data_IF_487332968597
#
_entry.id   IF_487332968597
#
_cell.length_a   1.000
_cell.length_b   1.000
_cell.length_c   1.000
_cell.angle_alpha   90.00
_cell.angle_beta   90.00
_cell.angle_gamma   90.00
#
_symmetry.space_group_name_H-M   'P 1'
#
loop_
_entity.id
_entity.type
_entity.pdbx_description
1 polymer ?
#
# COMPACT_ATOMS: atom_id res chain seq x y z
N UNK A 1 9.46 -4.17 -22.27
CA UNK A 1 8.53 -3.83 -21.02
C UNK A 1 8.18 -2.44 -21.33
N UNK A 2 8.24 -2.24 -22.31
CA UNK A 2 7.50 -0.74 -22.13
C UNK A 2 5.41 -0.33 -21.84
N UNK A 3 4.79 -1.35 -21.89
CA UNK A 3 3.53 -1.64 -21.87
C UNK A 3 2.87 -1.23 -20.53
N UNK A 4 3.69 -2.21 -19.65
CA UNK A 4 3.11 -2.42 -18.21
C UNK A 4 3.62 -0.86 -17.02
N UNK A 5 4.67 -0.23 -18.00
CA UNK A 5 4.54 0.90 -17.24
C UNK A 5 3.68 2.14 -17.72
N UNK A 6 3.28 2.16 -19.04
CA UNK A 6 1.64 3.13 -19.59
C UNK A 6 0.73 2.83 -18.89
N UNK A 7 0.40 1.49 -18.46
CA UNK A 7 -0.52 0.77 -17.76
C UNK A 7 -0.56 1.40 -16.21
N UNK A 8 0.44 1.26 -15.65
CA UNK A 8 0.83 1.55 -14.06
C UNK A 8 0.28 3.52 -14.20
N UNK A 9 0.72 4.11 -15.05
CA UNK A 9 0.98 5.59 -15.34
C UNK A 9 -0.44 6.46 -15.12
N UNK A 10 -1.68 5.49 -15.33
CA UNK A 10 -3.01 5.71 -16.07
C UNK A 10 -3.88 5.39 -14.62
N UNK A 11 -3.41 4.46 -13.49
CA UNK A 11 -4.21 4.22 -12.27
C UNK A 11 -3.89 5.63 -11.45
N UNK A 12 -5.56 5.95 -10.79
CA UNK A 12 -5.36 6.74 -10.13
C UNK A 12 -5.03 6.03 -8.72
N UNK A 13 -3.72 6.56 -8.53
CA UNK A 13 -2.92 6.29 -7.04
C UNK A 13 -3.57 6.01 -5.75
N UNK A 14 -4.99 7.11 -6.02
CA UNK A 14 -5.92 6.58 -5.18
C UNK A 14 -6.62 5.38 -5.02
N UNK A 15 -7.34 4.65 -6.50
CA UNK A 15 -7.89 3.78 -6.55
C UNK A 15 -6.91 2.66 -6.73
N UNK A 16 -5.04 2.81 -6.59
CA UNK A 16 -4.58 1.44 -6.59
C UNK A 16 -4.48 1.13 -4.85
N UNK A 17 -3.72 2.29 -4.05
CA UNK A 17 -4.06 2.40 -2.65
C UNK A 17 -5.28 1.69 -1.95
N UNK A 18 -6.38 2.05 -2.54
CA UNK A 18 -7.96 1.38 -2.07
C UNK A 18 -7.69 -0.07 -2.45
N UNK A 19 -7.76 -0.63 -3.98
CA UNK A 19 -7.63 -1.59 -4.44
C UNK A 19 -6.65 -2.15 -3.45
N UNK A 20 -5.53 -2.37 -3.29
CA UNK A 20 -4.60 -2.96 -2.24
C UNK A 20 -4.81 -3.31 -0.53
N UNK A 21 -5.51 -2.14 -0.07
CA UNK A 21 -5.66 -2.11 0.88
C UNK A 21 -7.38 -2.76 1.51
N UNK A 22 -8.22 -2.56 0.63
CA UNK A 22 -9.38 -3.95 0.48
C UNK A 22 -8.56 -4.91 -0.16
N UNK A 23 -8.13 -5.58 -0.36
CA UNK A 23 -7.67 -7.19 -0.76
C UNK A 23 -6.95 -7.47 -0.09
N UNK A 24 -5.71 -6.71 0.75
CA UNK A 24 -4.95 -6.99 1.93
C UNK A 24 -6.25 -7.26 3.25
N UNK A 25 -7.07 -6.29 2.97
CA UNK A 25 -8.29 -6.61 4.43
C UNK A 25 -8.79 -7.87 4.52
N UNK A 26 -9.38 -8.31 3.26
CA UNK A 26 -10.26 -9.61 2.39
C UNK A 26 -8.93 -10.87 2.83
N UNK A 27 -8.01 -10.76 2.24
CA UNK A 27 -7.12 -12.03 2.16
C UNK A 27 -6.99 -12.12 4.02
N UNK A 28 -6.41 -10.91 4.12
CA UNK A 28 -6.32 -11.08 5.69
C UNK A 28 -7.68 -12.07 6.70
N UNK A 29 -8.98 -11.49 6.24
CA UNK A 29 -9.65 -11.97 6.65
C UNK A 29 -10.07 -13.47 5.97
N UNK A 30 -9.14 -13.85 4.98
CA UNK A 30 -9.52 -15.88 4.25
C UNK A 30 -8.44 -16.19 5.25
N UNK A 31 -7.12 -15.37 5.53
CA UNK A 31 -6.02 -16.04 6.34
C UNK A 31 -6.85 -16.20 7.96
N UNK A 32 -7.80 -15.85 8.38
CA UNK A 32 -7.69 -15.51 9.73
C UNK A 32 -9.03 -17.48 10.21
N UNK A 33 -9.65 -17.65 8.78
CA UNK A 33 -10.90 -18.42 8.32
C UNK A 33 -9.83 -19.94 8.33
N UNK A 34 -8.80 -19.82 8.02
CA UNK A 34 -8.54 -20.77 7.30
C UNK A 34 -7.57 -21.84 8.37
N UNK A 35 -7.95 -23.23 8.04
CA UNK A 35 -6.80 -24.36 9.35
C UNK A 35 -5.73 -25.03 8.47
N UNK A 36 -6.26 -24.85 7.04
CA UNK A 36 -4.77 -25.29 6.33
C UNK A 36 -3.73 -25.15 5.85
N UNK A 37 -2.68 -25.09 6.27
CA UNK A 37 -1.60 -24.36 6.14
C UNK A 37 -1.02 -24.37 4.84
N UNK A 38 -1.55 -24.78 3.86
CA UNK A 38 -0.89 -24.72 2.44
C UNK A 38 -1.55 -23.61 1.66
N UNK A 39 -3.15 -23.76 2.35
CA UNK A 39 -4.09 -22.33 2.00
C UNK A 39 -3.76 -21.22 2.51
N UNK A 40 -3.56 -21.03 3.91
CA UNK A 40 -3.05 -19.99 4.68
C UNK A 40 -1.55 -19.97 4.07
N UNK A 41 -0.47 -20.48 3.67
CA UNK A 41 0.47 -19.96 3.03
C UNK A 41 0.47 -19.47 1.55
N UNK A 42 -0.42 -19.97 0.84
CA UNK A 42 -1.25 -19.17 -0.29
C UNK A 42 -1.86 -18.08 -0.27
N UNK A 43 -2.55 -17.93 0.76
CA UNK A 43 -3.31 -16.57 0.78
C UNK A 43 -2.01 -15.69 1.83
N UNK A 44 -1.48 -15.65 2.02
CA UNK A 44 -0.20 -15.05 2.86
C UNK A 44 0.84 -14.46 1.56
N UNK A 45 0.72 -15.10 0.65
CA UNK A 45 2.08 -14.68 -0.43
C UNK A 45 1.03 -13.56 -1.25
N UNK A 46 -0.39 -13.85 -1.20
CA UNK A 46 -0.73 -13.07 -2.33
C UNK A 46 -1.50 -11.61 -1.80
N UNK A 47 -1.61 -11.62 -0.06
CA UNK A 47 -1.42 -10.86 0.58
C UNK A 47 -0.65 -9.70 0.68
N UNK A 48 0.85 -10.62 0.87
CA UNK A 48 2.01 -9.75 0.92
C UNK A 48 2.49 -9.22 -0.45
N UNK A 49 1.72 -9.68 -1.34
CA UNK A 49 2.11 -9.05 -2.97
C UNK A 49 1.37 -7.85 -3.19
N UNK A 50 0.17 -7.82 -2.60
CA UNK A 50 -0.90 -6.54 -2.24
C UNK A 50 0.08 -5.83 -1.74
N UNK A 51 0.51 -5.53 -0.36
CA UNK A 51 1.25 -5.20 0.21
C UNK A 51 2.24 -4.28 -0.25
N UNK A 52 3.08 -4.97 -1.38
CA UNK A 52 4.43 -4.51 -1.45
C UNK A 52 4.16 -3.84 -3.15
N UNK A 53 2.81 -4.29 -3.60
CA UNK A 53 2.18 -3.15 -4.92
C UNK A 53 2.01 -2.03 -4.36
N UNK A 54 1.15 -1.32 -2.85
CA UNK A 54 0.76 -0.97 -2.84
C UNK A 54 1.65 0.49 -2.15
N UNK A 55 2.68 -0.24 -1.56
CA UNK A 55 3.82 0.46 -1.45
C UNK A 55 4.85 0.93 -2.71
N UNK A 56 5.00 0.35 -4.16
CA UNK A 56 5.28 0.86 -5.24
C UNK A 56 4.52 1.64 -6.02
N UNK A 57 3.21 1.75 -5.27
CA UNK A 57 2.44 3.15 -5.67
C UNK A 57 3.13 4.41 -4.84
N UNK A 58 2.98 4.02 -3.68
CA UNK A 58 3.29 5.28 -3.17
C UNK A 58 4.70 5.82 -3.07
N UNK A 59 5.86 4.76 -3.30
CA UNK A 59 7.08 5.32 -3.92
C UNK A 59 6.90 6.04 -5.15
N UNK A 60 6.04 5.86 -6.14
CA UNK A 60 6.49 6.68 -7.65
C UNK A 60 5.24 8.00 -7.42
N UNK A 61 4.08 7.76 -6.11
CA UNK A 61 3.82 9.17 -6.15
C UNK A 61 4.90 9.91 -4.75
N UNK A 62 5.33 9.64 -3.85
CA UNK A 62 6.64 9.99 -3.29
C UNK A 62 7.36 10.88 -4.25
N UNK A 63 8.23 10.04 -5.79
CA UNK A 63 9.13 10.95 -6.33
C UNK A 63 8.32 11.88 -7.46
N UNK A 64 7.01 12.09 -7.60
CA UNK A 64 6.47 12.87 -8.17
C UNK A 64 6.33 14.40 -6.87
N UNK A 65 6.11 14.28 -5.90
CA UNK A 65 6.06 15.19 -4.97
C UNK A 65 7.10 16.18 -4.66
N UNK A 66 8.65 15.70 -4.71
CA UNK A 66 9.24 16.16 -4.69
C UNK A 66 10.67 16.47 -5.32
N UNK A 67 11.15 17.10 -6.55
CA UNK A 67 12.40 16.75 -7.42
C UNK A 67 13.54 16.99 -6.15
N UNK A 68 13.77 18.53 -5.31
CA UNK A 68 14.45 18.81 -5.13
C UNK A 68 15.21 18.22 -3.59
N UNK A 69 13.77 17.55 -2.71
CA UNK A 69 13.79 17.53 -1.66
C UNK A 69 13.86 15.48 -1.81
N UNK A 70 13.99 14.89 -2.66
CA UNK A 70 13.55 13.56 -2.65
C UNK A 70 14.45 12.57 -1.74
N UNK A 71 15.88 12.93 -1.47
CA UNK A 71 16.71 11.91 -0.86
C UNK A 71 15.75 12.29 0.87
N UNK A 72 15.36 13.52 0.81
CA UNK A 72 14.85 13.39 2.45
C UNK A 72 13.51 12.75 2.15
N UNK A 73 12.50 12.92 1.59
CA UNK A 73 11.44 12.44 1.73
C UNK A 73 11.85 10.76 1.60
N UNK A 74 12.31 10.24 1.11
CA UNK A 74 12.97 9.16 0.70
C UNK A 74 13.56 8.25 1.99
N UNK A 75 14.46 9.30 2.39
CA UNK A 75 15.11 8.86 3.97
C UNK A 75 13.90 9.03 5.12
N UNK A 76 12.90 9.45 5.26
CA UNK A 76 12.10 9.72 5.75
C UNK A 76 11.12 8.52 5.86
N UNK A 77 10.72 8.10 4.45
CA UNK A 77 10.14 7.17 4.61
C UNK A 77 11.08 5.71 5.16
N UNK A 78 11.84 5.50 4.33
CA UNK A 78 12.85 4.70 5.23
C UNK A 78 12.41 4.16 6.63
N UNK A 79 13.05 5.64 7.05
CA UNK A 79 13.18 5.49 8.53
C UNK A 79 11.98 4.96 9.51
N UNK A 80 10.69 5.33 9.06
CA UNK A 80 9.12 5.40 8.95
C UNK A 80 9.21 3.96 8.84
N UNK A 81 9.76 3.32 7.75
CA UNK A 81 9.07 1.93 7.52
C UNK A 81 9.94 1.03 7.88
N UNK A 82 11.42 1.17 8.33
CA UNK A 82 12.05 0.24 9.59
C UNK A 82 11.65 0.18 10.75
N UNK A 83 11.06 1.51 11.48
CA UNK A 83 10.60 1.50 13.00
C UNK A 83 9.11 0.91 12.93
N UNK A 84 8.43 0.84 11.52
CA UNK A 84 6.73 -0.18 11.66
C UNK A 84 7.48 -1.54 11.52
N UNK A 85 8.56 -1.43 10.60
CA UNK A 85 9.09 -3.08 10.77
C UNK A 85 9.50 -3.63 12.16
N UNK A 86 9.63 -2.69 12.90
CA UNK A 86 10.13 -3.53 14.01
C UNK A 86 8.83 -3.41 15.39
N UNK A 87 8.34 -2.01 15.54
CA UNK A 87 7.05 -2.25 16.25
C UNK A 87 6.09 -3.16 16.11
N UNK A 88 5.52 -3.11 14.61
CA UNK A 88 4.85 -4.39 13.93
C UNK A 88 5.16 -5.97 14.80
N UNK A 89 6.08 -6.34 14.42
CA UNK A 89 6.17 -7.57 15.24
C UNK A 89 6.04 -7.41 16.97
N UNK A 90 6.72 -6.75 17.81
CA UNK A 90 6.36 -6.15 18.83
C UNK A 90 5.01 -6.59 19.42
N UNK A 91 4.27 -5.42 18.70
CA UNK A 91 2.52 -5.46 19.03
C UNK A 91 2.05 -6.36 18.77
N UNK A 92 2.55 -6.89 17.63
CA UNK A 92 1.52 -8.70 17.35
C UNK A 92 1.85 -9.77 17.63
N UNK A 93 3.23 -9.84 18.27
CA UNK A 93 3.48 -10.91 19.48
C UNK A 93 2.84 -10.79 20.59
N UNK A 94 2.45 -9.42 21.22
CA UNK A 94 1.85 -8.85 22.41
C UNK A 94 0.88 -9.47 22.31
N UNK A 95 0.01 -9.16 21.32
CA UNK A 95 -1.35 -9.22 20.82
C UNK A 95 -1.61 -10.69 20.93
N UNK A 96 -0.83 -11.96 20.52
CA UNK A 96 -0.76 -12.97 19.86
C UNK A 96 -1.49 -13.79 21.66
N UNK A 97 0.12 -13.25 22.62
CA UNK A 97 0.12 -14.08 23.58
C UNK A 97 -1.08 -13.71 24.55
N UNK A 98 -1.60 -12.10 24.72
CA UNK A 98 -2.80 -11.69 25.69
C UNK A 98 -4.15 -12.15 25.19
N UNK A 99 -4.52 -12.24 24.31
CA UNK A 99 -5.82 -12.46 23.69
C UNK A 99 -6.46 -13.51 22.81
N UNK A 100 -5.71 -14.14 21.19
CA UNK A 100 -5.84 -15.39 21.00
C UNK A 100 -4.49 -15.30 19.43
N UNK A 101 -4.25 -16.25 19.16
CA UNK A 101 -3.56 -16.70 17.56
C UNK A 101 -4.17 -15.12 16.59
N UNK A 102 -5.67 -15.31 16.55
CA UNK A 102 -6.04 -14.26 15.54
C UNK A 102 -6.23 -12.89 15.94
N UNK A 103 -5.69 -12.01 17.39
CA UNK A 103 -5.46 -10.94 17.44
C UNK A 103 -4.82 -10.02 16.69
N UNK A 104 -3.79 -10.80 16.13
CA UNK A 104 -2.88 -9.78 15.25
C UNK A 104 -3.11 -9.31 14.08
N UNK A 105 -3.95 -10.87 13.42
CA UNK A 105 -4.69 -10.35 12.30
C UNK A 105 -5.45 -9.10 12.43
N UNK A 106 -6.82 -9.49 13.42
CA UNK A 106 -8.04 -8.59 13.28
C UNK A 106 -7.50 -7.32 13.60
N UNK A 107 -6.42 -7.19 14.50
CA UNK A 107 -5.73 -5.45 14.22
C UNK A 107 -5.18 -4.88 12.53
N UNK A 108 -4.41 -6.20 12.37
CA UNK A 108 -3.98 -5.44 10.55
C UNK A 108 -5.61 -5.17 9.55
N UNK A 109 -6.75 -5.85 9.72
CA UNK A 109 -7.68 -5.30 8.93
C UNK A 109 -8.11 -4.15 9.28
N UNK A 110 -8.43 -3.73 10.61
CA UNK A 110 -8.76 -2.48 11.39
C UNK A 110 -7.92 -1.58 10.81
N UNK A 111 -6.51 -1.61 10.86
CA UNK A 111 -5.34 -0.67 10.34
C UNK A 111 -5.40 -0.34 8.89
N UNK A 112 -5.52 -1.81 8.03
CA UNK A 112 -5.66 -1.13 6.36
C UNK A 112 -7.22 -0.66 6.48
N UNK A 113 -8.20 -0.81 6.96
CA UNK A 113 -9.23 -0.26 6.49
C UNK A 113 -9.53 1.11 6.86
N UNK A 114 -8.71 1.79 8.14
CA UNK A 114 -8.39 2.98 8.71
C UNK A 114 -7.37 3.49 7.56
N UNK A 115 -6.75 3.59 6.85
CA UNK A 115 -5.79 3.75 6.23
C UNK A 115 -6.00 4.25 4.69
N UNK A 116 -7.44 3.69 4.51
CA UNK A 116 -8.13 4.29 3.35
C UNK A 116 -8.06 5.61 3.15
N UNK A 117 -9.36 6.05 4.55
CA UNK A 117 -9.67 7.81 4.12
C UNK A 117 -8.53 8.82 4.72
N UNK A 118 -7.60 8.25 5.45
CA UNK A 118 -6.28 8.50 5.74
C UNK A 118 -5.53 9.04 4.27
N UNK A 119 -5.23 7.81 3.58
CA UNK A 119 -4.39 8.07 2.21
C UNK A 119 -5.77 9.12 1.03
N UNK A 120 -6.72 8.68 1.38
CA UNK A 120 -7.08 9.68 0.42
C UNK A 120 -7.14 10.98 0.96
N UNK A 121 -7.63 11.42 2.00
CA UNK A 121 -7.29 12.65 2.16
C UNK A 121 -5.83 13.05 1.95
N UNK A 122 -4.46 12.68 2.52
CA UNK A 122 -3.16 12.96 2.21
C UNK A 122 -3.16 13.01 0.96
N UNK A 123 -3.83 12.05 -0.52
CA UNK A 123 -3.47 12.01 -1.77
C UNK A 123 -4.15 13.57 -2.81
N UNK A 124 -5.81 13.96 -1.73
CA UNK A 124 -6.41 14.80 -2.08
C UNK A 124 -5.55 16.30 -1.43
N UNK A 125 -4.75 16.24 -0.46
CA UNK A 125 -4.11 17.28 -0.21
C UNK A 125 -2.49 17.21 -1.33
N UNK A 126 -2.20 16.48 -1.43
CA UNK A 126 -1.06 16.31 -2.38
C UNK A 126 -0.70 16.33 -3.89
N UNK A 127 -2.25 16.50 -4.10
CA UNK A 127 -2.80 16.45 -5.66
C UNK A 127 -2.02 17.73 -6.38
N UNK A 128 -2.10 19.05 -5.61
CA UNK A 128 -2.23 20.22 -5.57
C UNK A 128 -0.67 20.98 -5.55
N UNK A 129 0.28 20.03 -4.88
CA UNK A 129 1.42 20.31 -4.99
C UNK A 129 2.32 19.44 -5.53
N UNK A 130 2.00 18.81 -6.67
CA UNK A 130 3.06 17.32 -7.50
C UNK A 130 3.57 18.39 -8.42
N UNK A 131 4.49 17.95 -8.49
CA UNK A 131 5.50 18.98 -9.74
C UNK A 131 5.45 18.25 -10.61
N UNK A 132 4.53 17.15 -11.12
CA UNK A 132 4.48 16.74 -12.34
C UNK A 132 3.08 16.46 -12.05
N UNK A 133 2.15 17.07 -13.30
CA UNK A 133 1.17 17.00 -13.85
C UNK A 133 1.24 15.78 -14.75
N UNK A 134 0.47 15.20 -14.84
CA UNK A 134 0.29 13.85 -15.58
C UNK A 134 0.25 14.19 -17.39
N UNK A 135 0.62 14.73 -17.95
CA UNK A 135 0.57 15.46 -19.97
C UNK A 135 -0.52 14.15 -20.11
N UNK A 136 -2.23 14.61 -20.08
CA UNK A 136 -3.40 13.87 -20.97
C UNK A 136 -2.33 13.61 -22.17
N UNK A 137 -2.20 12.42 -22.56
CA UNK A 137 -1.85 11.55 -23.95
C UNK A 137 -2.98 12.66 -24.92
N UNK A 138 -1.60 13.08 -25.82
CA UNK A 138 -1.57 14.04 -27.15
C UNK A 138 -2.77 12.97 -27.91
N UNK A 139 -4.01 13.94 -27.97
CA UNK A 139 -5.19 13.19 -28.70
C UNK A 139 -4.43 12.68 -30.30
N UNK A 140 -4.33 11.92 -30.47
CA UNK A 140 -3.50 10.97 -31.53
C UNK A 140 -4.72 11.94 -33.26
N UNK A 141 -3.89 12.73 -34.21
CA UNK A 141 -4.77 13.15 -35.05
C UNK A 141 -5.12 11.43 -35.98
N UNK A 142 -6.83 11.94 -35.74
CA UNK A 142 -7.78 10.67 -37.12
C UNK A 142 -7.09 10.98 -37.71
N UNK A 143 -6.74 9.93 -38.87
CA UNK A 143 -6.36 9.97 -39.99
C UNK A 143 -7.28 10.65 -40.79
#
# INVERSE_FOLDING_TARGET
>A
APYIGVLSDKINNTIGIMISCVTGALFTLLLINTTNPILFSLYLVVDSTFAIGGGLILMNLYSRISKVHRGKVFGLTSWIGRWGGITGPIVGGILWDLNTSQAPFILSIFVEIALIPLFILAIWKLEPHLAEKVKKPKKIPNP
#
